data_IF_344589111234
#
_entry.id   IF_344589111234
#
_cell.length_a   1.000
_cell.length_b   1.000
_cell.length_c   1.000
_cell.angle_alpha   90.00
_cell.angle_beta   90.00
_cell.angle_gamma   90.00
#
_symmetry.space_group_name_H-M   'P 1'
#
loop_
_entity.id
_entity.type
_entity.pdbx_description
1 polymer ?
#
# COMPACT_ATOMS: atom_id res chain seq x y z
N UNK A 1 12.36 -22.00 -3.53
CA UNK A 1 11.53 -20.84 -4.13
C UNK A 1 11.95 -19.58 -3.45
N UNK A 2 11.75 -18.51 -3.73
CA UNK A 2 11.97 -17.13 -2.78
C UNK A 2 10.68 -17.42 -1.83
N UNK A 3 11.39 -16.62 -0.25
CA UNK A 3 10.43 -16.59 0.82
C UNK A 3 9.39 -15.39 0.15
N UNK A 4 8.53 -15.50 0.60
CA UNK A 4 7.23 -13.59 0.38
C UNK A 4 7.51 -12.84 1.51
N UNK A 5 8.34 -11.58 1.24
CA UNK A 5 8.21 -11.22 2.26
C UNK A 5 6.92 -9.79 2.59
N UNK A 6 6.26 -9.94 3.74
CA UNK A 6 5.29 -8.85 4.03
C UNK A 6 6.01 -7.63 4.09
N UNK A 7 5.74 -6.93 3.65
CA UNK A 7 5.74 -5.32 3.09
C UNK A 7 4.66 -4.34 3.98
N UNK A 8 3.46 -5.01 3.64
CA UNK A 8 2.09 -3.84 4.68
C UNK A 8 1.76 -4.89 5.54
N UNK A 9 1.00 -4.79 6.78
CA UNK A 9 -0.04 -4.97 7.33
C UNK A 9 -1.03 -4.11 8.07
N UNK A 10 -2.28 -4.29 7.76
CA UNK A 10 -3.18 -3.35 8.58
C UNK A 10 -4.84 -3.53 8.29
N UNK A 11 -5.38 -2.74 8.98
CA UNK A 11 -6.93 -3.10 9.23
C UNK A 11 -7.11 -1.80 8.36
N UNK A 12 -8.98 -2.46 7.92
CA UNK A 12 -9.60 -1.05 7.15
C UNK A 12 -10.43 -0.73 8.55
N UNK A 13 -10.44 0.66 8.33
CA UNK A 13 -10.73 1.76 9.07
C UNK A 13 -12.42 2.19 8.45
N UNK A 14 -13.00 2.42 9.54
CA UNK A 14 -14.73 2.71 9.34
C UNK A 14 -14.76 4.33 8.12
N UNK A 15 -13.86 4.99 8.61
CA UNK A 15 -13.65 6.05 7.67
C UNK A 15 -13.18 5.50 6.23
N UNK A 16 -12.54 4.45 5.95
CA UNK A 16 -12.43 3.94 4.87
C UNK A 16 -13.22 3.23 3.69
N UNK A 17 -14.76 3.30 4.82
CA UNK A 17 -15.63 2.73 3.73
C UNK A 17 -16.80 3.36 3.40
N UNK A 18 -17.02 4.04 1.96
CA UNK A 18 -17.56 4.75 1.55
C UNK A 18 -19.70 4.08 1.80
N UNK A 19 -20.60 4.71 1.37
CA UNK A 19 -21.94 5.06 1.71
C UNK A 19 -22.26 2.92 1.43
N UNK A 20 -21.58 2.68 0.91
CA UNK A 20 -22.24 1.08 0.68
C UNK A 20 -21.61 0.34 1.47
N UNK A 21 -21.23 0.58 2.48
CA UNK A 21 -20.33 0.02 3.51
C UNK A 21 -18.98 -0.79 3.54
N UNK A 22 -18.63 -0.90 1.76
CA UNK A 22 -17.20 -1.37 1.82
C UNK A 22 -16.35 -0.19 1.66
N UNK A 23 -14.71 -0.76 1.92
CA UNK A 23 -13.56 -0.22 1.54
C UNK A 23 -13.72 0.94 0.24
N UNK A 24 -13.48 2.27 0.14
CA UNK A 24 -13.59 2.78 -1.14
C UNK A 24 -12.20 2.48 -2.02
N UNK A 25 -12.31 2.47 -3.16
CA UNK A 25 -11.43 2.41 -3.84
C UNK A 25 -10.28 3.16 -4.39
N UNK A 26 -10.13 3.98 -3.55
CA UNK A 26 -8.52 5.17 -3.25
C UNK A 26 -7.91 4.57 -2.39
N UNK A 27 -8.30 3.88 -1.02
CA UNK A 27 -7.80 3.19 0.28
C UNK A 27 -6.75 2.18 -0.22
N UNK A 28 -7.03 0.92 -1.55
CA UNK A 28 -6.59 -0.10 -2.20
C UNK A 28 -5.17 0.93 -2.46
N UNK A 29 -5.08 1.71 -2.99
CA UNK A 29 -4.02 2.62 -3.66
C UNK A 29 -3.23 2.75 -2.48
N UNK A 30 -3.79 3.36 -1.54
CA UNK A 30 -3.08 3.92 -0.42
C UNK A 30 -2.00 2.89 0.66
N UNK A 31 -2.88 1.46 0.50
CA UNK A 31 -2.33 0.18 1.21
C UNK A 31 -1.06 -0.19 0.43
N UNK A 32 -1.46 -0.42 -0.95
CA UNK A 32 -0.62 -0.86 -1.72
C UNK A 32 1.36 0.65 -1.70
N UNK A 33 0.79 1.34 -1.69
CA UNK A 33 1.94 2.29 -1.44
C UNK A 33 2.85 2.59 -0.78
N UNK A 34 2.07 2.19 1.00
CA UNK A 34 2.59 2.07 1.86
C UNK A 34 3.40 0.89 1.97
N UNK A 35 2.80 -0.16 1.37
CA UNK A 35 3.75 -1.52 0.96
C UNK A 35 4.94 -1.22 0.32
N UNK A 36 4.51 -0.46 -0.60
CA UNK A 36 6.06 0.27 -1.43
C UNK A 36 6.85 0.54 -0.81
N UNK A 37 6.55 1.77 0.04
CA UNK A 37 7.43 2.08 0.66
C UNK A 37 8.40 1.86 1.70
N UNK A 38 7.60 0.47 2.13
CA UNK A 38 8.62 -0.10 3.23
C UNK A 38 9.40 -1.30 2.52
N UNK A 39 8.72 -1.58 1.54
CA UNK A 39 9.61 -2.35 0.34
C UNK A 39 11.05 -1.57 -0.13
N UNK A 40 10.91 -0.06 -0.60
CA UNK A 40 12.03 0.55 -1.23
C UNK A 40 12.89 0.94 0.22
N UNK A 41 12.49 0.48 1.10
CA UNK A 41 12.95 0.75 2.18
C UNK A 41 13.76 0.08 2.88
N UNK A 42 13.62 -1.74 2.46
CA UNK A 42 14.21 -3.12 2.53
C UNK A 42 15.20 -2.95 1.71
N UNK A 43 15.35 -2.54 0.31
CA UNK A 43 16.23 -2.30 -0.57
C UNK A 43 17.60 -1.57 -0.27
N UNK A 44 16.73 -0.59 1.08
CA UNK A 44 17.97 0.24 0.63
C UNK A 44 17.71 1.96 0.13
N UNK A 45 16.32 1.66 -0.32
CA UNK A 45 16.18 3.33 -1.48
C UNK A 45 15.17 4.17 -0.16
N UNK A 46 15.83 4.52 0.64
CA UNK A 46 15.48 5.00 2.10
C UNK A 46 14.91 6.76 1.66
N UNK A 47 14.19 7.53 2.25
CA UNK A 47 13.85 8.47 2.51
C UNK A 47 15.41 9.47 2.63
N UNK A 48 16.23 9.39 3.07
CA UNK A 48 17.51 9.85 3.43
C UNK A 48 18.37 10.00 2.12
N UNK A 49 18.15 8.52 1.86
CA UNK A 49 19.10 8.07 0.36
C UNK A 49 18.14 9.13 -0.98
N UNK A 50 17.23 8.79 -0.88
CA UNK A 50 16.49 10.19 -2.05
C UNK A 50 16.86 11.30 -1.88
N UNK A 51 16.63 12.33 -0.97
CA UNK A 51 17.23 13.79 -1.07
C UNK A 51 18.83 13.35 -0.88
N UNK A 52 19.61 12.62 -0.17
CA UNK A 52 21.00 12.94 -0.48
C UNK A 52 21.29 12.39 -1.94
N UNK A 53 21.07 12.14 -2.46
CA UNK A 53 20.74 11.97 -4.46
C UNK A 53 20.56 12.39 -5.27
N UNK A 54 19.28 13.63 -4.77
CA UNK A 54 18.22 14.28 -5.52
C UNK A 54 17.59 13.48 -6.48
N UNK A 55 17.16 12.58 -5.76
CA UNK A 55 16.12 11.84 -6.38
C UNK A 55 14.94 11.43 -6.20
N UNK A 56 13.61 10.99 -6.75
CA UNK A 56 12.11 10.65 -6.60
C UNK A 56 11.71 9.72 -7.02
N UNK A 57 10.45 9.19 -6.00
CA UNK A 57 9.94 7.86 -6.93
C UNK A 57 8.34 8.38 -7.56
N UNK A 58 8.20 7.96 -8.70
CA UNK A 58 6.64 8.30 -9.45
C UNK A 58 5.92 6.82 -9.17
N UNK A 59 4.89 6.78 -9.15
CA UNK A 59 3.65 5.50 -9.80
C UNK A 59 3.66 5.94 -10.76
N UNK A 60 3.94 5.69 -12.18
CA UNK A 60 3.82 5.94 -13.13
C UNK A 60 2.04 4.97 -13.90
N UNK A 61 2.14 3.79 -13.47
CA UNK A 61 0.90 2.99 -13.92
C UNK A 61 1.04 1.92 -12.51
N UNK A 62 -0.27 1.44 -12.33
CA UNK A 62 -1.29 1.06 -11.32
C UNK A 62 -2.51 0.39 -12.56
N UNK A 63 -2.50 -1.13 -12.38
CA UNK A 63 -3.69 -2.08 -12.50
C UNK A 63 -4.21 -2.69 -11.19
N UNK A 64 -5.02 -2.39 -11.03
CA UNK A 64 -5.91 -3.06 -9.74
C UNK A 64 -6.72 -4.26 -10.17
N UNK A 65 -6.93 -5.44 -9.53
CA UNK A 65 -8.04 -6.33 -9.90
C UNK A 65 -8.58 -6.41 -8.10
N UNK A 66 -9.71 -5.97 -8.36
CA UNK A 66 -10.79 -5.70 -6.87
C UNK A 66 -11.63 -7.50 -7.05
N UNK A 67 -10.89 -8.06 -6.11
CA UNK A 67 -11.39 -9.84 -6.04
C UNK A 67 -12.75 -9.78 -5.33
N UNK A 68 -12.63 -9.11 -3.96
CA UNK A 68 -13.51 -9.18 -3.05
C UNK A 68 -13.81 -7.53 -2.24
N UNK A 69 -15.16 -7.41 -1.79
CA UNK A 69 -15.30 -6.23 -0.85
C UNK A 69 -14.51 -6.36 0.34
N UNK A 70 -13.95 -5.33 1.35
CA UNK A 70 -13.57 -5.09 2.48
C UNK A 70 -14.60 -4.00 3.11
N UNK A 71 -14.29 -4.98 4.80
CA UNK A 71 -15.68 -4.02 5.31
C UNK A 71 -14.42 -3.66 6.82
N UNK A 72 -15.48 -2.74 7.20
CA UNK A 72 -14.75 -2.35 8.30
C UNK A 72 -14.32 -2.99 9.49
N UNK A 73 -12.94 -3.16 9.88
CA UNK A 73 -12.33 -4.07 10.84
C UNK A 73 -11.28 -5.37 10.25
N UNK A 74 -11.49 -5.62 8.78
CA UNK A 74 -10.76 -6.49 8.07
C UNK A 74 -9.59 -6.60 8.18
N UNK A 75 -9.02 -7.17 8.26
CA UNK A 75 -7.08 -7.32 8.12
C UNK A 75 -6.49 -7.64 7.15
N UNK A 76 -5.60 -7.13 6.33
CA UNK A 76 -4.45 -7.25 5.26
C UNK A 76 -3.32 -6.99 5.61
N UNK A 77 -3.06 -8.05 4.80
CA UNK A 77 -1.45 -7.93 4.69
C UNK A 77 -0.73 -8.84 3.21
#
# INVERSE_FOLDING_TARGET
MAEMIETYRGTVYPWHCDHMDHMNVMWYVGKFDEGTWNFFSMLGVTPSYLRDNGRGMAAVEQRIAYRRELHAGDTVA
#
